data_IF_916914505510
#
_entry.id   IF_916914505510
#
_cell.length_a   1.000
_cell.length_b   1.000
_cell.length_c   1.000
_cell.angle_alpha   90.00
_cell.angle_beta   90.00
_cell.angle_gamma   90.00
#
_symmetry.space_group_name_H-M   'P 1'
#
loop_
_entity.id
_entity.type
_entity.pdbx_description
1 polymer ?
#
# COMPACT_ATOMS: atom_id res chain seq x y z
N UNK A 1 -30.16 15.99 3.72
CA UNK A 1 -29.28 16.28 4.71
C UNK A 1 -28.17 15.16 4.11
N UNK A 2 -27.30 15.78 4.10
CA UNK A 2 -25.69 15.18 3.58
C UNK A 2 -24.73 15.15 4.79
N UNK A 3 -24.11 13.93 4.95
CA UNK A 3 -23.22 13.99 5.80
C UNK A 3 -22.11 14.22 5.92
N UNK A 4 -22.01 15.23 6.31
CA UNK A 4 -20.13 15.80 6.19
C UNK A 4 -18.87 14.65 6.75
N UNK A 5 -19.03 13.63 7.06
CA UNK A 5 -17.67 12.57 7.93
C UNK A 5 -17.05 11.88 6.13
N UNK A 6 -18.22 12.03 5.65
CA UNK A 6 -17.36 11.41 3.91
C UNK A 6 -16.95 11.99 2.60
N UNK A 7 -16.34 13.18 3.39
CA UNK A 7 -16.27 14.49 2.52
C UNK A 7 -14.40 14.46 2.90
N UNK A 8 -14.42 14.51 4.61
CA UNK A 8 -12.66 14.29 4.86
C UNK A 8 -12.21 13.53 4.41
N UNK A 9 -12.72 12.18 4.86
CA UNK A 9 -12.23 10.80 4.31
C UNK A 9 -11.43 11.08 2.70
N UNK A 10 -12.14 11.49 1.98
CA UNK A 10 -12.12 11.31 0.64
C UNK A 10 -10.75 12.51 0.00
N UNK A 11 -10.46 13.32 1.01
CA UNK A 11 -9.47 14.10 0.70
C UNK A 11 -8.10 14.04 1.19
N UNK A 12 -8.00 12.88 2.24
CA UNK A 12 -6.84 12.29 3.07
C UNK A 12 -6.63 11.03 2.12
N UNK A 13 -7.13 10.53 1.98
CA UNK A 13 -7.09 9.28 1.38
C UNK A 13 -6.31 9.79 -0.70
N UNK A 14 -5.09 9.85 -0.73
CA UNK A 14 -4.98 10.06 -1.96
C UNK A 14 -3.79 8.68 -2.85
N UNK A 15 -3.82 8.80 -4.16
CA UNK A 15 -3.37 7.97 -4.87
C UNK A 15 -1.44 7.93 -3.97
N UNK A 16 -0.81 9.19 -4.29
CA UNK A 16 0.18 9.38 -3.56
C UNK A 16 0.40 8.47 -2.00
N UNK A 17 -0.43 8.54 -1.18
CA UNK A 17 -0.38 7.92 -0.07
C UNK A 17 -0.33 6.39 -0.14
N UNK A 18 -1.00 6.02 -1.09
CA UNK A 18 -1.29 4.76 -1.37
C UNK A 18 0.12 3.74 -1.76
N UNK A 19 0.66 4.70 -2.69
CA UNK A 19 1.85 5.09 -3.27
C UNK A 19 2.95 4.48 -2.14
N UNK A 20 2.99 4.99 -1.03
CA UNK A 20 3.70 5.35 0.00
C UNK A 20 3.59 3.32 0.77
N UNK A 21 2.45 3.56 0.89
CA UNK A 21 2.17 1.94 1.34
C UNK A 21 2.68 1.05 0.61
N UNK A 22 2.58 0.68 -0.59
CA UNK A 22 2.33 0.07 -1.77
C UNK A 22 4.36 -0.37 -1.48
N UNK A 23 4.66 0.99 -1.64
CA UNK A 23 6.06 1.11 -1.56
C UNK A 23 6.96 0.33 -0.58
N UNK A 24 6.24 0.43 0.95
CA UNK A 24 6.99 -0.49 1.92
C UNK A 24 7.39 -1.74 1.40
N UNK A 25 8.60 -2.22 1.65
CA UNK A 25 8.98 -3.49 1.72
C UNK A 25 8.32 -4.61 2.47
N UNK A 26 7.82 -4.56 3.96
CA UNK A 26 6.60 -5.86 4.16
C UNK A 26 5.75 -5.74 3.27
N UNK A 27 5.02 -5.11 2.35
CA UNK A 27 3.95 -5.08 1.65
C UNK A 27 4.11 -5.54 0.25
N UNK A 28 5.36 -5.28 -0.20
CA UNK A 28 5.69 -5.78 -1.52
C UNK A 28 6.69 -7.27 -1.26
N UNK A 29 7.10 -8.04 -0.08
CA UNK A 29 7.45 -9.03 0.18
C UNK A 29 6.24 -9.67 0.40
N UNK A 30 4.96 -9.44 0.34
CA UNK A 30 3.70 -10.15 0.88
C UNK A 30 3.39 -11.35 -0.32
N UNK A 31 3.82 -11.28 -1.57
CA UNK A 31 3.17 -12.53 -2.33
C UNK A 31 4.31 -13.68 -2.34
N UNK A 32 5.19 -13.13 -1.79
CA UNK A 32 6.10 -14.54 -1.44
C UNK A 32 5.43 -16.01 -0.10
N UNK A 33 4.66 -14.99 0.75
CA UNK A 33 4.09 -15.28 1.53
C UNK A 33 2.98 -16.06 0.86
N UNK A 34 2.09 -15.75 -0.03
CA UNK A 34 1.22 -16.41 -0.94
C UNK A 34 2.02 -18.24 -0.80
N UNK A 35 3.04 -18.26 -1.25
CA UNK A 35 3.32 -19.41 -1.48
C UNK A 35 4.19 -20.37 -0.33
N UNK A 36 4.69 -19.52 0.12
CA UNK A 36 5.53 -20.19 1.51
C UNK A 36 4.17 -20.67 2.29
N UNK A 37 2.98 -20.24 2.76
CA UNK A 37 2.46 -20.51 3.99
C UNK A 37 1.79 -21.93 3.46
N UNK A 38 1.18 -22.01 2.20
CA UNK A 38 0.89 -23.24 2.06
C UNK A 38 1.33 -24.62 1.79
N UNK A 39 2.56 -24.08 1.53
CA UNK A 39 3.85 -25.79 1.42
C UNK A 39 3.81 -25.47 3.02
N UNK A 40 4.55 -24.92 3.84
CA UNK A 40 4.47 -24.45 5.11
C UNK A 40 3.70 -25.61 5.86
N UNK A 41 2.19 -25.03 5.83
CA UNK A 41 1.20 -25.58 6.32
C UNK A 41 0.97 -27.17 6.17
N UNK A 42 1.48 -27.73 5.09
CA UNK A 42 1.02 -28.44 4.47
C UNK A 42 1.92 -29.77 4.69
N UNK A 43 2.96 -29.33 4.95
CA UNK A 43 4.66 -29.87 5.37
C UNK A 43 4.53 -30.21 6.85
N UNK A 44 4.51 -29.06 7.80
CA UNK A 44 3.79 -29.46 9.23
C UNK A 44 2.75 -29.94 9.55
N UNK A 45 1.32 -30.20 8.71
CA UNK A 45 0.71 -31.11 9.11
C UNK A 45 0.89 -32.61 8.61
N UNK A 46 1.84 -32.92 8.25
CA UNK A 46 2.47 -34.20 8.46
C UNK A 46 3.16 -34.88 9.37
N UNK A 47 3.41 -34.03 10.57
CA UNK A 47 4.19 -33.98 11.82
C UNK A 47 2.99 -34.13 12.70
N UNK A 48 3.28 -35.18 13.46
CA UNK A 48 2.33 -35.22 14.83
C UNK A 48 2.62 -33.74 15.75
N UNK A 49 1.16 -33.54 16.24
CA UNK A 49 1.47 -32.70 16.95
C UNK A 49 2.05 -32.54 18.19
N UNK A 50 2.81 -33.18 18.37
CA UNK A 50 3.74 -33.77 20.17
C UNK A 50 4.45 -34.64 18.94
N UNK A 51 5.90 -34.03 18.99
CA UNK A 51 7.75 -34.79 18.69
C UNK A 51 7.63 -34.93 19.81
N UNK A 52 7.63 -36.15 20.59
CA UNK A 52 8.60 -36.95 21.66
C UNK A 52 10.11 -37.01 21.64
N UNK A 53 11.09 -36.09 21.47
CA UNK A 53 12.29 -36.16 21.35
C UNK A 53 12.76 -36.69 22.45
N UNK A 54 13.48 -37.68 22.28
CA UNK A 54 14.66 -38.38 23.83
C UNK A 54 15.82 -37.88 23.78
N UNK A 55 16.46 -37.40 24.63
CA UNK A 55 17.44 -36.44 24.35
C UNK A 55 18.12 -36.89 25.94
N UNK A 56 19.38 -37.67 25.69
CA UNK A 56 20.13 -37.84 27.07
C UNK A 56 19.02 -38.58 27.94
N UNK A 57 18.55 -39.41 27.82
CA UNK A 57 17.59 -40.07 28.91
C UNK A 57 16.09 -39.22 29.35
N UNK A 58 16.14 -37.78 29.04
CA UNK A 58 15.05 -36.66 28.85
C UNK A 58 14.11 -37.14 27.69
N UNK A 59 12.82 -37.11 28.04
CA UNK A 59 11.86 -37.12 27.19
C UNK A 59 11.38 -35.01 26.83
N UNK A 60 11.47 -34.51 25.65
CA UNK A 60 11.37 -33.54 25.90
C UNK A 60 9.98 -33.55 24.92
N UNK A 61 8.89 -32.96 24.78
CA UNK A 61 7.77 -32.44 24.12
C UNK A 61 7.68 -31.69 22.97
N UNK A 62 7.90 -31.73 22.19
CA UNK A 62 8.16 -30.70 20.79
C UNK A 62 6.58 -30.53 20.44
N UNK A 63 5.90 -29.43 20.53
CA UNK A 63 4.52 -28.83 20.36
C UNK A 63 5.00 -28.28 19.16
N UNK A 64 4.68 -28.61 17.85
CA UNK A 64 4.29 -28.17 16.55
C UNK A 64 3.74 -27.69 15.95
N UNK A 65 2.45 -27.50 16.92
CA UNK A 65 1.93 -26.65 16.51
C UNK A 65 2.41 -24.71 16.42
N UNK A 66 2.08 -24.14 15.14
CA UNK A 66 2.36 -22.43 15.20
C UNK A 66 1.61 -21.79 15.95
N UNK A 67 2.72 -20.84 16.87
CA UNK A 67 1.92 -20.03 17.90
C UNK A 67 0.91 -19.30 17.11
N UNK A 68 0.56 -19.04 16.17
CA UNK A 68 0.19 -17.99 15.53
C UNK A 68 -0.60 -18.43 14.70
N UNK A 69 -2.25 -17.74 13.92
CA UNK A 69 -2.97 -18.39 12.97
C UNK A 69 -2.56 -18.28 11.59
N UNK A 70 -2.00 -19.49 11.46
CA UNK A 70 -1.48 -19.47 9.60
C UNK A 70 -2.50 -18.69 8.63
N UNK A 71 -3.62 -18.92 8.77
CA UNK A 71 -5.32 -18.54 8.04
C UNK A 71 -5.12 -17.38 8.17
N UNK A 72 -5.01 -16.33 9.03
CA UNK A 72 -4.75 -15.03 9.44
C UNK A 72 -3.85 -14.21 9.02
N UNK A 73 -2.65 -15.32 8.59
CA UNK A 73 -1.68 -14.71 8.33
C UNK A 73 -1.38 -14.80 6.65
N UNK A 74 -1.90 -16.18 6.01
CA UNK A 74 -2.34 -16.09 4.61
C UNK A 74 -3.15 -15.10 4.11
N UNK A 75 -4.86 -14.72 4.76
CA UNK A 75 -5.59 -13.95 4.77
C UNK A 75 -5.13 -12.42 4.19
N UNK A 76 -4.21 -12.38 5.27
CA UNK A 76 -3.38 -10.80 5.40
C UNK A 76 -2.61 -10.71 4.16
N UNK A 77 -1.28 -11.43 3.91
CA UNK A 77 -0.37 -11.82 2.59
C UNK A 77 -1.71 -11.35 1.19
N UNK A 78 -3.11 -12.25 1.22
CA UNK A 78 -3.31 -12.18 0.19
C UNK A 78 -4.23 -10.85 0.01
N UNK A 79 -4.80 -10.02 1.06
CA UNK A 79 -5.18 -8.57 0.76
C UNK A 79 -3.95 -7.78 0.47
N UNK A 80 -3.29 -7.67 0.88
CA UNK A 80 -1.81 -6.94 0.58
C UNK A 80 -1.69 -7.39 -0.97
N UNK A 81 -1.56 -8.46 -1.25
CA UNK A 81 -1.31 -8.90 -2.43
C UNK A 81 -2.13 -8.41 -3.61
N UNK A 82 -3.41 -8.52 -3.09
CA UNK A 82 -4.72 -8.06 -3.87
C UNK A 82 -4.89 -6.25 -3.79
N UNK A 83 -4.33 -5.63 -2.70
CA UNK A 83 -3.95 -4.24 -2.74
C UNK A 83 -3.67 -4.21 -3.25
N UNK A 84 -2.14 -4.69 -3.69
CA UNK A 84 -1.01 -4.44 -4.84
C UNK A 84 -1.49 -4.43 -5.91
N UNK A 85 -2.22 -5.19 -6.60
CA UNK A 85 -2.78 -5.54 -7.98
C UNK A 85 -3.98 -4.34 -8.35
N UNK A 86 -4.38 -4.15 -7.08
CA UNK A 86 -5.57 -2.94 -7.47
C UNK A 86 -4.77 -1.44 -7.69
N UNK A 87 -3.91 -1.38 -6.90
CA UNK A 87 -3.02 -0.07 -7.04
C UNK A 87 -2.71 -0.24 -8.50
N UNK A 88 -1.78 -1.27 -8.69
CA UNK A 88 -1.01 -1.07 -9.99
C UNK A 88 -1.66 -1.06 -11.03
N UNK A 89 -3.34 -1.64 -10.98
CA UNK A 89 -4.29 -1.43 -12.26
C UNK A 89 -4.59 0.05 -12.30
N UNK A 90 -4.87 0.35 -11.39
CA UNK A 90 -5.93 1.75 -11.32
C UNK A 90 -5.17 2.75 -11.05
N UNK A 91 -4.01 2.95 -10.62
CA UNK A 91 -3.06 4.02 -10.19
C UNK A 91 -3.03 4.69 -11.16
N UNK A 92 -2.96 6.28 -11.47
CA UNK A 92 -2.20 6.59 -12.71
C UNK A 92 -1.33 6.71 -12.72
N UNK A 93 -1.00 6.04 -13.88
CA UNK A 93 0.82 6.32 -14.11
C UNK A 93 1.31 7.55 -14.02
N UNK A 94 1.14 8.88 -13.61
CA UNK A 94 1.87 9.75 -13.36
C UNK A 94 1.85 9.91 -11.83
N UNK A 95 1.18 9.30 -11.09
CA UNK A 95 1.92 9.10 -9.68
C UNK A 95 2.97 8.08 -9.46
N UNK A 96 2.30 6.49 -10.56
CA UNK A 96 3.50 6.01 -10.17
C UNK A 96 5.05 6.42 -10.44
N UNK A 97 5.10 6.96 -11.66
CA UNK A 97 6.01 7.76 -12.29
C UNK A 97 6.93 8.56 -11.34
N UNK A 98 6.49 9.69 -10.88
CA UNK A 98 6.95 11.21 -10.49
C UNK A 98 6.00 10.95 -9.02
N UNK A 99 7.16 11.25 -7.83
CA UNK A 99 6.62 11.85 -7.05
C UNK A 99 6.81 13.15 -6.32
N UNK A 100 7.55 13.93 -7.40
CA UNK A 100 8.09 15.22 -6.91
C UNK A 100 8.50 15.43 -8.38
N UNK A 101 8.18 17.18 -8.86
CA UNK A 101 8.76 17.85 -9.44
C UNK A 101 9.97 17.22 -9.88
N UNK A 102 11.01 17.93 -9.27
CA UNK A 102 12.37 17.52 -9.35
C UNK A 102 12.69 16.22 -10.52
N UNK A 103 11.92 14.98 -9.75
CA UNK A 103 11.95 13.98 -10.28
C UNK A 103 11.49 13.64 -11.78
N UNK A 104 10.34 14.46 -11.98
CA UNK A 104 10.01 14.86 -13.20
C UNK A 104 11.05 15.44 -14.42
N UNK A 105 11.65 16.74 -13.90
CA UNK A 105 12.73 17.27 -14.53
C UNK A 105 13.96 16.32 -14.46
N UNK A 106 14.63 16.32 -13.91
CA UNK A 106 15.64 14.98 -13.79
C UNK A 106 15.97 14.01 -14.76
N UNK A 107 14.15 13.36 -15.28
CA UNK A 107 13.54 12.29 -16.10
C UNK A 107 13.42 13.21 -17.25
N UNK A 108 13.90 14.16 -17.74
CA UNK A 108 13.94 14.98 -19.24
C UNK A 108 12.78 15.53 -18.99
N UNK A 109 11.77 15.56 -18.38
CA UNK A 109 9.82 15.66 -18.82
C UNK A 109 9.74 17.31 -18.62
N UNK A 110 8.93 17.67 -19.61
CA UNK A 110 8.45 19.62 -19.31
C UNK A 110 7.11 19.04 -19.66
N UNK A 111 6.48 20.06 -19.85
CA UNK A 111 4.74 20.77 -19.79
C UNK A 111 3.94 19.89 -21.03
N UNK A 112 4.84 19.55 -22.07
CA UNK A 112 4.22 18.93 -22.86
C UNK A 112 3.81 17.29 -22.27
N UNK A 113 4.53 16.95 -21.73
CA UNK A 113 4.48 15.35 -20.82
C UNK A 113 3.04 15.58 -19.33
N UNK A 114 3.37 16.54 -19.31
CA UNK A 114 2.27 17.48 -18.45
C UNK A 114 0.97 17.30 -19.17
N UNK A 115 0.66 17.43 -20.54
CA UNK A 115 -0.34 17.19 -21.05
C UNK A 115 -0.55 15.92 -21.43
N UNK A 116 0.40 15.08 -21.67
CA UNK A 116 -0.02 13.75 -22.03
C UNK A 116 -0.31 13.05 -20.96
N UNK A 117 -0.30 13.04 -19.65
CA UNK A 117 -0.23 12.85 -18.88
C UNK A 117 -1.71 13.19 -18.01
N UNK A 118 -2.00 14.04 -18.39
CA UNK A 118 -3.35 14.54 -18.07
C UNK A 118 -4.40 14.18 -19.01
N UNK A 119 -3.92 14.00 -20.79
CA UNK A 119 -5.06 13.08 -21.40
C UNK A 119 -5.05 11.81 -21.07
N UNK A 120 -4.06 11.23 -20.96
CA UNK A 120 -4.44 9.74 -20.55
C UNK A 120 -5.05 9.78 -19.15
N UNK A 121 -5.32 10.18 -18.41
CA UNK A 121 -5.75 10.13 -16.84
C UNK A 121 -7.26 11.14 -17.53
N UNK A 122 -7.88 11.16 -18.71
CA UNK A 122 -9.31 12.08 -18.97
C UNK A 122 -9.31 13.22 -18.07
N UNK A 123 -8.49 13.98 -18.01
CA UNK A 123 -8.33 15.24 -17.51
C UNK A 123 -8.46 15.90 -18.51
N UNK A 124 -9.81 17.55 -17.83
CA UNK A 124 -9.85 19.00 -18.32
C UNK A 124 -8.51 19.54 -18.36
N UNK A 125 -7.45 19.35 -19.24
CA UNK A 125 -6.17 19.84 -19.74
C UNK A 125 -6.24 21.65 -19.52
N UNK A 126 -7.30 22.31 -20.43
CA UNK A 126 -7.53 24.09 -19.98
C UNK A 126 -7.95 24.17 -18.65
N UNK A 127 -8.84 23.41 -17.92
CA UNK A 127 -8.98 23.84 -16.92
C UNK A 127 -7.83 23.76 -15.77
N UNK A 128 -6.69 22.53 -16.01
CA UNK A 128 -5.65 22.83 -15.37
C UNK A 128 -4.80 23.85 -15.43
N UNK A 129 -4.30 24.20 -16.88
CA UNK A 129 -3.92 25.48 -17.74
C UNK A 129 -4.31 26.52 -16.65
N UNK A 130 -5.69 26.68 -17.01
CA UNK A 130 -6.41 27.90 -16.05
C UNK A 130 -5.96 28.08 -14.60
N UNK A 131 -6.16 27.04 -13.84
CA UNK A 131 -6.05 27.03 -12.67
C UNK A 131 -4.44 27.11 -12.20
N UNK A 132 -3.81 26.86 -13.41
CA UNK A 132 -2.31 26.99 -12.65
C UNK A 132 -1.65 28.23 -12.90
N UNK A 133 -2.57 28.83 -14.26
CA UNK A 133 -2.04 30.19 -14.69
C UNK A 133 -2.67 31.60 -13.52
N UNK A 134 -3.89 31.16 -13.15
CA UNK A 134 -4.73 32.06 -12.47
C UNK A 134 -4.50 32.09 -11.05
N UNK A 135 -3.40 31.58 -10.29
CA UNK A 135 -2.80 31.60 -9.14
C UNK A 135 -1.73 33.00 -9.44
N UNK A 136 -1.39 33.44 -9.95
CA UNK A 136 -0.25 34.77 -10.50
C UNK A 136 0.22 35.11 -12.14
N UNK A 137 -1.29 36.32 -11.72
CA UNK A 137 -1.39 36.59 -13.08
C UNK A 137 -0.17 38.08 -13.41
N UNK A 138 0.15 38.43 -12.20
CA UNK A 138 1.39 39.78 -11.97
C UNK A 138 2.66 39.58 -11.92
N UNK A 139 3.09 38.21 -11.67
CA UNK A 139 4.62 38.45 -11.62
C UNK A 139 5.40 37.43 -13.16
N UNK A 140 6.12 38.02 -13.64
CA UNK A 140 7.31 37.03 -14.71
C UNK A 140 7.58 35.88 -13.64
N UNK A 141 7.15 34.78 -13.66
CA UNK A 141 7.05 33.52 -12.79
C UNK A 141 8.47 32.91 -14.06
N UNK A 142 9.16 32.26 -13.39
CA UNK A 142 10.14 31.80 -14.18
C UNK A 142 10.15 30.37 -14.55
N UNK A 143 10.21 30.16 -16.10
CA UNK A 143 10.14 28.74 -16.75
C UNK A 143 9.99 27.75 -15.70
N UNK A 144 10.42 27.59 -14.52
CA UNK A 144 10.74 26.45 -13.69
C UNK A 144 9.57 26.10 -12.35
N UNK A 145 9.44 27.46 -12.13
CA UNK A 145 7.92 28.00 -11.24
C UNK A 145 7.03 27.49 -11.98
N UNK A 146 6.61 27.95 -13.25
CA UNK A 146 5.41 27.54 -13.73
C UNK A 146 5.18 26.00 -14.39
N UNK A 147 6.46 25.49 -14.44
CA UNK A 147 6.52 23.96 -14.35
C UNK A 147 5.97 23.45 -13.00
N UNK A 148 6.43 23.76 -12.03
CA UNK A 148 6.37 23.22 -10.66
C UNK A 148 4.77 23.14 -10.74
N UNK A 149 4.26 24.50 -10.43
CA UNK A 149 2.91 24.91 -10.05
C UNK A 149 1.86 23.45 -11.56
N UNK A 150 2.47 23.76 -12.56
CA UNK A 150 1.57 22.74 -13.26
C UNK A 150 1.11 21.46 -12.95
N UNK A 151 3.09 20.99 -12.57
CA UNK A 151 3.22 19.75 -12.17
C UNK A 151 2.09 19.35 -11.27
N UNK A 152 2.07 20.34 -10.01
CA UNK A 152 1.39 19.83 -8.33
C UNK A 152 -0.35 20.05 -8.68
N UNK A 153 -0.51 21.09 -9.86
CA UNK A 153 -2.14 20.86 -10.42
C UNK A 153 -2.43 19.81 -11.09
N UNK A 154 -1.84 19.10 -12.02
CA UNK A 154 -1.90 18.01 -12.36
C UNK A 154 -1.96 16.76 -11.37
N UNK A 155 -1.17 16.57 -10.76
CA UNK A 155 -0.89 15.81 -9.73
C UNK A 155 -2.26 15.64 -8.50
N UNK A 156 -2.90 16.82 -8.24
CA UNK A 156 -3.71 17.51 -7.26
C UNK A 156 -5.09 16.33 -7.74
N UNK A 157 -5.28 16.36 -9.10
CA UNK A 157 -6.63 16.13 -9.85
C UNK A 157 -6.26 14.93 -10.33
N UNK A 158 -4.99 14.21 -10.66
CA UNK A 158 -5.20 12.82 -10.72
C UNK A 158 -5.03 12.02 -9.13
N UNK A 159 -4.81 12.70 -8.25
CA UNK A 159 -4.87 11.78 -7.21
C UNK A 159 -6.31 12.03 -6.71
N UNK A 160 -7.21 12.57 -7.34
CA UNK A 160 -8.30 12.53 -6.97
C UNK A 160 -9.44 11.53 -8.20
N UNK A 161 -8.53 10.98 -8.98
CA UNK A 161 -9.05 9.93 -10.13
C UNK A 161 -9.34 8.61 -9.56
N UNK A 162 -11.10 8.50 -10.02
CA UNK A 162 -11.17 6.78 -9.56
C UNK A 162 -11.56 6.86 -8.14
N UNK A 163 -12.30 7.44 -7.89
CA UNK A 163 -12.30 7.15 -6.33
C UNK A 163 -13.05 5.70 -5.34
N UNK A 164 -13.46 5.08 -6.42
CA UNK A 164 -13.72 4.02 -6.22
C UNK A 164 -12.74 2.69 -5.97
N UNK A 165 -11.66 2.69 -7.06
CA UNK A 165 -10.62 2.16 -7.12
C UNK A 165 -9.81 2.15 -5.92
N UNK A 166 -9.74 3.58 -5.49
CA UNK A 166 -8.80 4.32 -4.25
C UNK A 166 -9.81 3.79 -3.19
N UNK A 167 -11.00 3.53 -2.90
CA UNK A 167 -11.70 2.71 -1.63
C UNK A 167 -11.67 1.33 -1.38
N UNK A 168 -11.59 0.81 -2.48
CA UNK A 168 -11.21 -0.75 -2.84
C UNK A 168 -9.76 -1.01 -2.56
N UNK A 169 -8.89 -0.07 -2.95
CA UNK A 169 -6.92 -0.43 -2.03
C UNK A 169 -7.42 -0.08 -0.61
N UNK A 170 -7.60 1.06 -0.58
CA UNK A 170 -7.49 1.57 1.07
C UNK A 170 -7.99 0.23 1.72
N UNK A 171 -9.48 -0.28 1.01
CA UNK A 171 -10.14 -1.12 2.01
C UNK A 171 -9.15 -2.40 2.05
N UNK A 172 -8.65 -2.93 1.29
CA UNK A 172 -7.52 -3.99 0.97
C UNK A 172 -6.39 -3.95 1.72
N UNK A 173 -5.88 -2.69 1.97
CA UNK A 173 -4.84 -2.54 2.83
C UNK A 173 -4.87 -2.50 3.98
N UNK A 174 -6.14 -1.46 4.62
CA UNK A 174 -6.64 -1.55 5.78
C UNK A 174 -7.07 -3.03 6.57
N UNK A 175 -7.88 -3.63 5.89
CA UNK A 175 -8.14 -5.24 6.02
C UNK A 175 -6.80 -6.00 6.11
N UNK A 176 -5.78 -6.40 5.64
CA UNK A 176 -4.33 -6.50 5.64
C UNK A 176 -3.68 -6.16 6.81
N UNK A 177 -3.66 -5.08 6.94
CA UNK A 177 -3.15 -4.60 8.17
C UNK A 177 -3.73 -4.83 9.38
N UNK A 178 -5.23 -4.79 9.59
CA UNK A 178 -5.72 -5.79 11.11
C UNK A 178 -5.38 -7.01 10.91
N UNK A 179 -5.66 -7.62 9.86
CA UNK A 179 -5.08 -9.23 10.56
C UNK A 179 -3.84 -9.27 10.68
N UNK A 180 -3.05 -8.93 10.25
CA UNK A 180 -1.38 -9.31 10.49
C UNK A 180 -1.51 -8.60 11.89
N UNK A 181 -1.95 -7.13 12.68
CA UNK A 181 -1.88 -6.73 13.62
C UNK A 181 -1.87 -7.91 14.22
N UNK A 182 -3.09 -8.58 14.06
CA UNK A 182 -3.98 -10.26 15.11
C UNK A 182 -2.77 -10.47 15.33
N UNK A 183 -2.13 -11.31 14.31
CA UNK A 183 -1.29 -12.25 14.25
C UNK A 183 -0.04 -11.93 15.29
N UNK A 184 0.87 -11.42 14.51
CA UNK A 184 1.18 -10.12 15.78
C UNK A 184 0.80 -9.85 17.49
N UNK A 185 -0.16 -9.64 17.78
CA UNK A 185 -0.90 -9.56 19.39
C UNK A 185 -1.04 -11.06 19.64
N UNK A 186 -1.30 -12.10 18.43
CA UNK A 186 -1.28 -13.88 19.10
C UNK A 186 0.15 -14.51 19.35
N UNK A 187 0.81 -13.64 18.17
CA UNK A 187 2.00 -14.58 18.15
C UNK A 187 3.07 -14.17 20.05
N UNK A 188 2.91 -12.74 20.20
CA UNK A 188 3.43 -12.07 21.29
C UNK A 188 2.94 -11.99 22.72
N UNK A 189 1.18 -12.98 22.75
CA UNK A 189 1.21 -13.09 24.17
C UNK A 189 1.09 -14.47 24.27
N UNK A 190 1.49 -15.47 23.19
CA UNK A 190 2.58 -16.88 22.79
C UNK A 190 3.83 -16.47 23.93
N UNK A 191 4.73 -15.80 23.85
CA UNK A 191 5.58 -15.61 23.87
C UNK A 191 5.98 -15.21 25.57
N UNK A 192 4.99 -14.34 25.64
CA UNK A 192 4.71 -13.64 26.93
C UNK A 192 4.80 -14.85 28.32
N UNK A 193 3.73 -15.71 27.89
CA UNK A 193 3.19 -16.76 28.12
C UNK A 193 4.32 -17.79 28.71
N UNK A 194 5.02 -18.25 27.77
CA UNK A 194 6.51 -18.92 27.64
C UNK A 194 7.35 -18.23 28.88
N UNK A 195 7.35 -16.70 28.38
CA UNK A 195 8.57 -16.39 29.27
C UNK A 195 8.01 -16.08 30.51
N UNK A 196 6.78 -15.99 31.27
CA UNK A 196 6.31 -16.36 32.79
C UNK A 196 6.38 -17.59 33.15
N UNK A 197 6.67 -18.37 32.32
CA UNK A 197 6.67 -19.94 33.01
C UNK A 197 7.87 -20.70 33.22
N UNK A 198 8.94 -19.89 33.30
CA UNK A 198 10.37 -20.13 33.35
C UNK A 198 10.88 -19.30 34.39
#
# INVERSE_FOLDING_TARGET
MRQPGFRFLREEISWSRLKQVHQLKVVQTMYVWLFIVPVAAKSLHRIEEFVRITILGHTFELVTTLPFSWHLFYGSALCFVLGNLFFFMYCPQFIRDHATPTEFKDAGKGVQHLYEYALAANLDWDRIRRDANLFNPENEDTPEEKLNRMFWSVQKMVNQHLPSARLAAVTLYGLAALLIAWVILENTQVVLQFAMRQ
#
